data_IF_369882754803
#
_entry.id   IF_369882754803
#
_cell.length_a   1.000
_cell.length_b   1.000
_cell.length_c   1.000
_cell.angle_alpha   90.00
_cell.angle_beta   90.00
_cell.angle_gamma   90.00
#
_symmetry.space_group_name_H-M   'P 1'
#
loop_
_entity.id
_entity.type
_entity.pdbx_description
1 polymer ?
#
# COMPACT_ATOMS: atom_id res chain seq x y z
N UNK A 1 -0.53 12.49 -21.23
CA UNK A 1 0.24 11.33 -20.66
C UNK A 1 0.07 10.04 -20.12
N UNK A 2 1.03 8.90 -20.34
CA UNK A 2 0.19 7.56 -19.66
C UNK A 2 0.60 7.73 -18.21
N UNK A 3 -0.24 7.16 -17.71
CA UNK A 3 -0.15 6.84 -15.64
C UNK A 3 1.02 5.86 -15.75
N UNK A 4 2.25 6.24 -15.23
CA UNK A 4 3.46 6.10 -15.20
C UNK A 4 3.41 4.38 -14.09
N UNK A 5 1.97 4.26 -13.88
CA UNK A 5 1.63 3.08 -12.32
C UNK A 5 1.10 1.70 -13.28
N UNK A 6 0.36 2.33 -14.42
CA UNK A 6 -0.74 1.50 -15.31
C UNK A 6 0.88 0.55 -15.82
N UNK A 7 1.76 0.63 -15.91
CA UNK A 7 2.90 -0.75 -16.91
C UNK A 7 3.01 -1.53 -16.03
N UNK A 8 2.74 -1.20 -14.72
CA UNK A 8 3.35 -1.83 -13.26
C UNK A 8 2.71 -2.96 -13.02
N UNK A 9 0.95 -2.13 -12.96
CA UNK A 9 -0.35 -2.86 -13.26
C UNK A 9 -0.53 -4.16 -13.85
N UNK A 10 -0.27 -3.40 -15.44
CA UNK A 10 0.09 -4.52 -16.39
C UNK A 10 0.45 -5.75 -16.32
N UNK A 11 1.82 -5.29 -15.94
CA UNK A 11 3.16 -6.34 -16.39
C UNK A 11 3.30 -7.40 -15.32
N UNK A 12 1.90 -7.75 -14.04
CA UNK A 12 2.12 -8.61 -13.04
C UNK A 12 1.12 -9.35 -13.75
N UNK A 13 1.36 -10.52 -14.72
CA UNK A 13 0.83 -11.78 -15.32
C UNK A 13 1.91 -12.76 -15.23
N UNK A 14 2.10 -14.06 -14.44
CA UNK A 14 2.58 -15.42 -14.34
C UNK A 14 2.98 -16.02 -13.63
N UNK A 15 2.85 -15.39 -12.07
CA UNK A 15 3.31 -15.42 -10.49
C UNK A 15 2.11 -14.71 -9.63
N UNK A 16 1.58 -15.56 -8.69
CA UNK A 16 1.33 -14.74 -7.25
C UNK A 16 2.06 -13.92 -7.21
N UNK A 17 2.04 -12.49 -7.46
CA UNK A 17 2.57 -11.53 -7.10
C UNK A 17 1.59 -11.32 -5.75
N UNK A 18 2.36 -11.08 -4.94
CA UNK A 18 1.54 -10.39 -3.66
C UNK A 18 2.39 -8.80 -3.48
N UNK A 19 1.90 -7.95 -5.20
CA UNK A 19 2.37 -6.62 -5.23
C UNK A 19 0.94 -6.46 -5.25
N UNK A 20 -0.23 -5.20 -3.99
CA UNK A 20 -1.23 -4.68 -3.95
C UNK A 20 -1.14 -3.45 -4.06
N UNK A 21 -1.56 -2.24 -5.01
CA UNK A 21 -1.94 -0.54 -5.06
C UNK A 21 -3.07 -0.63 -4.72
N UNK A 22 -3.46 0.17 -4.12
CA UNK A 22 -5.18 0.75 -3.80
C UNK A 22 -4.50 2.46 -3.24
N UNK A 23 -5.55 3.13 -4.77
CA UNK A 23 -5.56 4.37 -4.76
C UNK A 23 -6.69 4.60 -4.55
N UNK A 24 -7.03 5.84 -3.87
CA UNK A 24 -8.59 6.52 -3.99
C UNK A 24 -8.82 8.07 -3.36
N UNK A 25 -9.25 8.76 -3.89
CA UNK A 25 -9.89 10.14 -3.87
C UNK A 25 -11.04 10.71 -3.18
N UNK A 26 -11.23 10.88 -1.81
CA UNK A 26 -12.48 10.80 -1.48
C UNK A 26 -12.75 12.64 -1.28
N UNK A 27 -14.03 13.05 -1.57
CA UNK A 27 -14.65 13.88 -1.60
C UNK A 27 -15.41 14.35 -0.46
N UNK A 28 -15.66 15.56 0.05
CA UNK A 28 -16.84 15.89 0.82
C UNK A 28 -18.03 16.38 -0.24
N UNK A 29 -18.94 15.97 0.33
CA UNK A 29 -20.37 16.23 -0.43
C UNK A 29 -20.51 17.52 -0.89
N UNK A 30 -20.05 18.43 -0.16
CA UNK A 30 -20.49 19.71 -0.69
C UNK A 30 -19.30 20.46 -1.23
N UNK A 31 -18.00 19.88 -1.77
CA UNK A 31 -17.37 19.64 -2.97
C UNK A 31 -17.64 19.96 -4.47
N UNK A 32 -18.07 21.32 -5.31
CA UNK A 32 -18.32 21.02 -6.30
C UNK A 32 -16.55 20.73 -7.17
N UNK A 33 -16.62 19.25 -7.37
CA UNK A 33 -15.43 18.75 -7.92
C UNK A 33 -15.64 18.91 -9.67
N UNK A 34 -14.35 19.76 -10.21
CA UNK A 34 -14.20 20.14 -11.60
C UNK A 34 -14.64 18.98 -12.71
N UNK A 35 -15.74 19.23 -13.28
CA UNK A 35 -15.30 18.12 -14.53
C UNK A 35 -14.09 17.51 -15.13
N UNK A 36 -13.00 18.80 -15.41
CA UNK A 36 -11.83 18.32 -15.63
C UNK A 36 -10.88 17.52 -14.72
N UNK A 37 -10.92 17.60 -13.60
CA UNK A 37 -10.28 17.22 -12.35
C UNK A 37 -11.00 15.52 -12.72
N UNK A 38 -12.31 15.60 -12.24
CA UNK A 38 -12.87 13.71 -12.55
C UNK A 38 -11.77 13.42 -14.13
N UNK A 39 -12.17 14.49 -15.11
CA UNK A 39 -11.34 13.80 -16.16
C UNK A 39 -9.97 12.79 -16.11
N UNK A 40 -9.69 13.72 -15.31
CA UNK A 40 -7.60 13.41 -14.90
C UNK A 40 -7.96 12.18 -13.69
N UNK A 41 -9.00 11.94 -12.48
CA UNK A 41 -8.51 11.04 -12.12
C UNK A 41 -9.43 9.69 -12.80
N UNK A 42 -9.91 9.58 -13.76
CA UNK A 42 -10.26 8.61 -14.51
C UNK A 42 -9.31 8.19 -15.12
N UNK A 43 -8.34 9.23 -16.00
CA UNK A 43 -7.72 8.67 -16.86
C UNK A 43 -6.01 8.35 -16.10
N UNK A 44 -5.45 8.68 -14.90
CA UNK A 44 -4.13 8.32 -14.42
C UNK A 44 -4.21 7.83 -13.02
N UNK A 45 -5.67 7.67 -12.68
CA UNK A 45 -5.61 6.54 -10.79
C UNK A 45 -6.83 5.79 -11.38
N UNK A 46 -7.45 5.26 -12.48
CA UNK A 46 -8.43 4.40 -13.02
C UNK A 46 -9.94 4.97 -12.16
N UNK A 47 -10.26 6.27 -12.13
CA UNK A 47 -11.32 6.55 -11.77
C UNK A 47 -11.88 6.47 -10.16
N UNK A 48 -11.05 5.94 -9.31
CA UNK A 48 -11.15 5.78 -8.11
C UNK A 48 -10.76 6.76 -7.64
N UNK A 49 -12.32 7.80 -7.05
CA UNK A 49 -13.07 8.13 -6.43
C UNK A 49 -14.14 8.65 -6.06
N UNK A 50 -14.62 8.76 -4.70
CA UNK A 50 -15.79 8.33 -4.06
C UNK A 50 -16.43 9.90 -3.27
N UNK A 51 -17.72 10.24 -3.16
CA UNK A 51 -18.35 11.07 -2.27
C UNK A 51 -18.64 10.75 -1.43
N UNK A 52 -18.26 11.75 0.40
CA UNK A 52 -18.67 10.64 1.43
C UNK A 52 -19.14 12.30 2.03
N UNK A 53 -19.85 11.45 3.23
CA UNK A 53 -20.29 12.64 4.02
C UNK A 53 -19.36 12.60 5.53
N UNK A 54 -17.81 13.56 5.43
CA UNK A 54 -16.92 13.64 6.86
C UNK A 54 -18.19 14.44 8.22
N UNK A 55 -19.12 14.40 7.77
CA UNK A 55 -19.85 14.39 9.42
C UNK A 55 -20.25 13.37 9.69
N UNK A 56 -20.21 12.14 8.89
CA UNK A 56 -20.70 10.76 9.56
C UNK A 56 -18.94 9.70 9.51
N UNK A 57 -17.91 10.85 10.40
CA UNK A 57 -16.87 10.00 10.63
C UNK A 57 -16.35 8.77 10.40
N UNK A 58 -17.42 8.06 11.84
CA UNK A 58 -17.31 6.24 11.96
C UNK A 58 -17.87 5.94 10.65
N UNK A 59 -18.39 6.19 9.66
CA UNK A 59 -19.14 5.45 8.43
C UNK A 59 -17.86 5.65 7.20
N UNK A 60 -17.32 7.01 7.24
CA UNK A 60 -16.12 7.16 6.59
C UNK A 60 -15.01 6.44 6.50
N UNK A 61 -14.32 6.31 8.24
CA UNK A 61 -13.30 5.40 8.69
C UNK A 61 -13.53 3.53 8.52
N UNK A 62 -14.39 3.11 8.05
CA UNK A 62 -15.42 1.98 7.98
C UNK A 62 -15.05 1.94 6.25
N UNK A 63 -15.80 2.63 5.30
CA UNK A 63 -15.31 2.61 3.95
C UNK A 63 -13.84 2.56 3.36
N UNK A 64 -13.19 4.04 4.35
CA UNK A 64 -11.87 3.69 4.13
C UNK A 64 -11.26 2.44 4.18
N UNK A 65 -11.10 2.32 5.43
CA UNK A 65 -10.56 0.80 5.98
C UNK A 65 -11.06 -0.66 4.96
N UNK A 66 -12.16 -0.67 4.49
CA UNK A 66 -12.93 -1.58 4.43
C UNK A 66 -12.54 -1.45 2.51
N UNK A 67 -12.18 -0.82 2.00
CA UNK A 67 -12.02 -0.47 0.74
C UNK A 67 -10.12 -0.80 0.66
N UNK A 68 -9.01 -0.11 1.38
CA UNK A 68 -7.60 -0.64 1.82
C UNK A 68 -8.05 -2.62 1.66
N UNK A 69 -8.80 -2.71 2.56
CA UNK A 69 -8.35 -4.56 3.25
C UNK A 69 -8.85 -4.71 2.03
N UNK A 70 -10.03 -4.60 1.23
CA UNK A 70 -10.53 -5.73 0.11
C UNK A 70 -9.33 -5.17 -1.11
N UNK A 71 -8.70 -4.45 -1.02
CA UNK A 71 -7.60 -3.68 -2.08
C UNK A 71 -6.37 -4.63 -1.70
N UNK A 72 -6.41 -5.11 -0.52
CA UNK A 72 -4.95 -5.49 -0.18
C UNK A 72 -4.86 -7.14 0.32
N UNK A 73 -5.99 -7.75 -0.58
CA UNK A 73 -6.50 -9.29 -0.09
C UNK A 73 -5.87 -9.42 1.83
N UNK A 74 -6.82 -8.39 2.55
CA UNK A 74 -6.82 -8.29 4.13
C UNK A 74 -5.49 -7.68 4.70
N UNK A 75 -4.47 -7.77 4.34
CA UNK A 75 -2.92 -7.49 4.48
C UNK A 75 -2.73 -6.25 5.48
N UNK A 76 -3.88 -5.16 5.19
CA UNK A 76 -3.98 -3.85 5.47
C UNK A 76 -5.16 -3.70 6.03
N UNK A 77 -5.74 -4.24 6.90
CA UNK A 77 -6.62 -3.93 7.38
C UNK A 77 -7.54 -2.75 8.28
N UNK A 78 -6.53 -2.02 8.79
CA UNK A 78 -6.96 -0.78 9.15
C UNK A 78 -5.69 0.48 8.78
N UNK A 79 -6.23 1.34 8.39
CA UNK A 79 -4.99 2.49 8.17
C UNK A 79 -5.90 3.91 8.38
N UNK A 80 -7.42 4.07 8.70
CA UNK A 80 -7.53 5.29 9.82
C UNK A 80 -8.34 5.12 10.87
N UNK A 81 -8.74 6.47 11.85
CA UNK A 81 -9.11 6.10 12.93
C UNK A 81 -10.62 7.09 12.14
N UNK A 82 -11.49 6.95 12.42
CA UNK A 82 -12.71 8.22 12.78
C UNK A 82 -12.94 9.19 13.35
N UNK A 83 -11.81 9.80 14.48
CA UNK A 83 -11.28 10.68 14.63
C UNK A 83 -10.52 11.85 13.79
N UNK A 84 -9.90 10.85 12.69
CA UNK A 84 -9.04 11.58 11.41
C UNK A 84 -10.18 12.76 10.96
N UNK A 85 -11.44 12.34 10.98
CA UNK A 85 -12.45 13.51 10.06
C UNK A 85 -13.11 13.73 10.77
N UNK A 86 -13.31 15.15 10.52
CA UNK A 86 -14.52 15.98 11.11
C UNK A 86 -15.02 16.73 9.99
N UNK A 87 -16.14 17.82 10.17
CA UNK A 87 -17.04 18.44 9.32
C UNK A 87 -16.41 19.40 8.49
N UNK A 88 -15.17 19.52 8.89
CA UNK A 88 -13.90 20.73 7.99
C UNK A 88 -13.06 19.91 7.03
N UNK A 89 -13.25 18.65 6.96
CA UNK A 89 -12.48 17.98 5.99
C UNK A 89 -12.96 18.10 4.63
N UNK A 90 -12.43 18.65 3.57
CA UNK A 90 -13.15 18.58 2.33
C UNK A 90 -12.53 17.29 1.13
N UNK A 91 -11.69 16.74 1.62
CA UNK A 91 -10.44 16.24 0.14
C UNK A 91 -9.90 15.15 1.14
N UNK A 92 -9.56 13.76 0.91
CA UNK A 92 -8.55 12.94 1.18
C UNK A 92 -8.25 12.00 -0.28
N UNK A 93 -6.96 11.86 0.29
CA UNK A 93 -6.24 10.97 -1.14
C UNK A 93 -5.75 9.58 -0.26
N UNK A 94 -6.14 8.60 -0.13
CA UNK A 94 -5.90 7.30 0.46
C UNK A 94 -4.77 6.67 -0.75
N UNK A 95 -3.53 6.32 -0.03
CA UNK A 95 -2.69 5.03 -0.47
C UNK A 95 -2.27 3.90 0.29
N UNK A 96 -2.33 2.93 -0.43
CA UNK A 96 -2.05 1.77 0.39
C UNK A 96 -1.05 0.78 -0.77
N UNK A 97 -0.21 0.18 0.10
CA UNK A 97 1.01 -0.99 -0.97
C UNK A 97 1.47 -1.45 -0.25
N UNK A 98 1.37 -2.63 -0.66
CA UNK A 98 1.11 -3.97 -0.22
C UNK A 98 2.28 -4.89 -0.98
N UNK A 99 3.69 -5.19 -0.81
CA UNK A 99 4.39 -6.43 -1.11
C UNK A 99 4.57 -7.50 -0.46
N UNK A 100 3.96 -8.46 -1.45
CA UNK A 100 5.17 -9.85 -0.71
C UNK A 100 5.46 -10.94 -1.94
N UNK A 101 6.36 -11.59 -2.34
CA UNK A 101 6.97 -12.10 -3.07
C UNK A 101 7.99 -12.88 -2.88
N UNK A 102 7.96 -14.07 -3.73
CA UNK A 102 9.22 -15.35 -3.67
C UNK A 102 10.57 -14.30 -4.04
N UNK A 103 11.13 -14.91 -3.26
CA UNK A 103 12.69 -14.58 -3.64
C UNK A 103 12.97 -15.17 -4.94
N UNK A 104 13.53 -14.89 -5.86
CA UNK A 104 13.86 -15.60 -6.86
C UNK A 104 15.16 -17.25 -6.61
N UNK A 105 15.79 -16.56 -5.77
CA UNK A 105 16.26 -17.80 -5.07
C UNK A 105 16.10 -17.90 -3.53
N UNK A 106 15.73 -19.50 -3.18
CA UNK A 106 15.09 -19.43 -1.80
C UNK A 106 15.70 -19.06 -0.71
N UNK A 107 15.84 -18.60 0.33
CA UNK A 107 16.25 -18.70 1.51
C UNK A 107 16.11 -19.54 2.56
N UNK A 108 17.00 -20.67 3.11
CA UNK A 108 16.81 -21.50 4.26
C UNK A 108 16.55 -20.48 5.82
N UNK A 109 15.40 -20.89 6.27
CA UNK A 109 15.39 -19.76 7.59
C UNK A 109 16.61 -20.67 8.98
N UNK A 110 17.15 -19.91 9.34
CA UNK A 110 18.18 -21.04 10.30
C UNK A 110 17.69 -21.39 11.23
N UNK A 111 17.66 -22.49 12.25
CA UNK A 111 17.22 -23.20 13.25
C UNK A 111 17.67 -22.52 14.77
N UNK A 112 18.59 -21.70 14.77
CA UNK A 112 19.22 -20.90 15.64
C UNK A 112 18.66 -19.24 16.10
N UNK A 113 19.00 -18.65 16.77
CA UNK A 113 18.52 -17.08 16.43
C UNK A 113 19.67 -16.80 16.67
N UNK A 114 20.36 -15.53 16.07
CA UNK A 114 21.74 -15.11 16.33
C UNK A 114 21.37 -13.39 16.80
N UNK A 115 22.36 -12.67 17.43
CA UNK A 115 22.16 -11.53 17.47
C UNK A 115 21.87 -10.39 16.11
N UNK A 116 20.87 -9.31 16.67
CA UNK A 116 20.43 -8.25 15.42
C UNK A 116 21.02 -7.01 16.24
N UNK A 117 21.97 -6.02 15.96
CA UNK A 117 22.13 -4.92 16.48
C UNK A 117 20.75 -3.67 16.16
N UNK A 118 20.07 -3.66 16.71
CA UNK A 118 18.90 -2.65 16.33
C UNK A 118 19.11 -1.28 16.68
N UNK A 119 19.61 -0.84 18.19
CA UNK A 119 20.73 0.10 18.09
C UNK A 119 22.17 0.27 18.65
N UNK A 120 22.46 1.58 19.14
CA UNK A 120 23.44 1.43 19.90
C UNK A 120 23.36 1.27 21.04
N UNK A 121 24.24 0.11 21.36
CA UNK A 121 23.79 -0.29 22.83
C UNK A 121 22.60 -1.32 22.99
N UNK A 122 21.76 -1.53 21.62
CA UNK A 122 20.65 -2.63 21.98
C UNK A 122 21.34 -3.62 20.76
N UNK A 123 20.85 -4.99 21.41
CA UNK A 123 20.61 -6.23 20.51
C UNK A 123 19.19 -6.98 21.11
N UNK A 124 18.76 -7.63 20.08
CA UNK A 124 17.59 -8.27 19.53
C UNK A 124 18.23 -9.64 18.88
N UNK A 125 17.27 -10.88 19.58
CA UNK A 125 17.69 -12.13 18.71
C UNK A 125 16.28 -12.36 17.89
N UNK A 126 17.39 -12.59 16.38
CA UNK A 126 16.11 -12.97 15.37
C UNK A 126 16.79 -14.37 14.57
N UNK A 127 15.81 -15.19 14.32
CA UNK A 127 15.90 -16.01 13.54
C UNK A 127 16.47 -15.56 11.94
N UNK A 128 17.84 -15.74 11.24
CA UNK A 128 18.29 -15.43 10.07
C UNK A 128 17.54 -16.08 8.85
N UNK A 129 17.66 -15.94 7.72
CA UNK A 129 17.89 -16.39 6.33
C UNK A 129 19.24 -16.49 6.10
N UNK A 130 19.83 -17.90 5.23
CA UNK A 130 20.56 -18.04 4.94
C UNK A 130 20.77 -18.08 3.27
N UNK A 131 20.86 -17.97 2.12
CA UNK A 131 21.11 -18.85 1.18
C UNK A 131 22.43 -19.73 1.20
N UNK A 132 21.96 -20.73 0.30
CA UNK A 132 22.77 -21.64 0.38
C UNK A 132 23.66 -21.86 -0.34
N UNK A 133 23.42 -21.20 -1.50
CA UNK A 133 24.48 -20.99 -2.66
C UNK A 133 25.24 -20.02 -2.76
N UNK A 134 26.15 -20.04 -3.22
CA UNK A 134 27.27 -18.86 -3.92
C UNK A 134 26.33 -18.24 -4.88
N UNK A 135 26.08 -17.11 -4.72
CA UNK A 135 25.48 -16.55 -5.56
C UNK A 135 25.73 -15.15 -6.17
N UNK A 136 26.53 -14.66 -7.25
CA UNK A 136 26.53 -13.42 -7.83
C UNK A 136 25.26 -12.29 -7.51
N UNK A 137 25.38 -11.17 -6.59
CA UNK A 137 24.38 -10.29 -6.90
C UNK A 137 24.97 -9.33 -7.21
N UNK A 138 24.46 -9.22 -7.79
CA UNK A 138 24.17 -7.48 -8.59
C UNK A 138 24.17 -6.58 -7.20
N UNK A 139 24.89 -5.97 -7.18
CA UNK A 139 24.94 -4.53 -6.35
C UNK A 139 24.71 -3.65 -7.20
N UNK A 140 23.63 -2.69 -6.89
CA UNK A 140 23.00 -1.58 -7.78
C UNK A 140 24.15 -0.41 -7.06
N UNK A 141 24.94 0.18 -7.73
CA UNK A 141 25.69 1.49 -7.51
C UNK A 141 24.78 2.65 -7.97
N UNK A 142 24.35 3.56 -7.00
CA UNK A 142 23.65 4.37 -7.09
C UNK A 142 24.74 6.08 -7.08
#
# INVERSE_FOLDING_TARGET
>A
MLDPFKDYETKIDHQKSGFKIANKVYFAKEVDILQSYKNQIYQYYGGNFQVVDFTKSVEVANEINKFIADSTDNEIQKMVDSKMFDETCEIILVNAIYFENLWKQEMKMQREKSCFYSAVDKTDEVRNFLLIDKTDFKSFQF
#
